data_IF_643463708052
#
_entry.id   IF_643463708052
#
_cell.length_a   1.000
_cell.length_b   1.000
_cell.length_c   1.000
_cell.angle_alpha   90.00
_cell.angle_beta   90.00
_cell.angle_gamma   90.00
#
_symmetry.space_group_name_H-M   'P 1'
#
loop_
_entity.id
_entity.type
_entity.pdbx_description
1 polymer ?
#
# COMPACT_ATOMS: atom_id res chain seq x y z
N UNK A 1 -7.87 9.81 -25.88
CA UNK A 1 -8.11 9.58 -26.78
C UNK A 1 -9.59 10.80 -27.34
N UNK A 2 -9.75 11.17 -28.26
CA UNK A 2 -11.13 11.88 -28.23
C UNK A 2 -12.12 11.05 -29.14
N UNK A 3 -13.67 10.52 -27.97
CA UNK A 3 -13.84 9.48 -28.24
C UNK A 3 -15.07 9.38 -27.34
N UNK A 4 -16.41 8.94 -27.83
CA UNK A 4 -17.07 8.57 -26.98
C UNK A 4 -17.17 7.54 -26.00
N UNK A 5 -16.99 8.13 -24.81
CA UNK A 5 -16.55 7.17 -23.56
C UNK A 5 -17.49 6.19 -23.16
N UNK A 6 -18.48 6.78 -23.40
CA UNK A 6 -20.48 5.44 -23.01
C UNK A 6 -20.47 4.34 -24.32
N UNK A 7 -19.96 4.58 -26.05
CA UNK A 7 -20.28 3.77 -26.97
C UNK A 7 -19.48 3.33 -27.78
N UNK A 8 -17.60 4.10 -27.14
CA UNK A 8 -16.13 3.66 -28.13
C UNK A 8 -16.26 3.83 -29.50
N UNK A 9 -17.27 4.99 -29.95
CA UNK A 9 -16.86 5.48 -31.31
C UNK A 9 -15.54 6.54 -30.97
N UNK A 10 -14.62 6.27 -31.65
CA UNK A 10 -13.57 7.26 -32.22
C UNK A 10 -14.43 8.57 -33.00
N UNK A 11 -14.20 9.85 -32.73
CA UNK A 11 -14.75 10.84 -33.36
C UNK A 11 -13.49 11.77 -33.42
N UNK A 12 -13.79 11.78 -34.90
CA UNK A 12 -12.58 13.18 -35.80
C UNK A 12 -12.48 14.42 -34.74
N UNK A 13 -10.80 14.68 -34.73
CA UNK A 13 -11.21 16.21 -34.23
C UNK A 13 -11.70 17.18 -35.05
N UNK A 14 -12.11 17.99 -34.41
CA UNK A 14 -12.99 19.10 -34.81
C UNK A 14 -14.45 18.88 -35.68
N UNK A 15 -14.93 17.53 -35.21
CA UNK A 15 -16.51 17.62 -35.32
C UNK A 15 -16.94 18.21 -34.28
N UNK A 16 -17.98 18.86 -34.64
CA UNK A 16 -19.44 19.42 -33.69
C UNK A 16 -19.88 18.29 -33.14
N UNK A 17 -20.46 18.97 -32.02
CA UNK A 17 -21.00 17.55 -31.26
C UNK A 17 -22.01 17.18 -31.99
N UNK A 18 -23.17 17.95 -32.29
CA UNK A 18 -24.45 17.58 -33.17
C UNK A 18 -24.10 16.48 -34.14
N UNK A 19 -23.26 16.80 -34.75
CA UNK A 19 -23.19 15.93 -36.01
C UNK A 19 -22.23 14.23 -35.44
N UNK A 20 -21.74 14.67 -34.53
CA UNK A 20 -21.28 13.06 -33.73
C UNK A 20 -21.99 11.95 -33.84
N UNK A 21 -21.60 10.50 -33.83
CA UNK A 21 -22.52 9.75 -33.54
C UNK A 21 -22.76 9.67 -32.69
N UNK A 22 -22.81 10.41 -31.29
CA UNK A 22 -22.76 10.58 -30.12
C UNK A 22 -24.40 11.37 -29.63
N UNK A 23 -24.35 12.61 -30.71
CA UNK A 23 -25.51 13.26 -30.71
C UNK A 23 -27.19 12.55 -30.50
N UNK A 24 -26.86 11.05 -31.23
CA UNK A 24 -27.87 10.49 -31.87
C UNK A 24 -27.97 8.95 -30.95
N UNK A 25 -27.11 8.92 -30.12
CA UNK A 25 -26.46 7.70 -29.05
C UNK A 25 -27.69 7.12 -28.37
N UNK A 26 -27.60 5.92 -28.42
CA UNK A 26 -28.85 5.18 -26.92
C UNK A 26 -28.65 5.94 -25.69
N UNK A 27 -27.30 6.14 -25.82
CA UNK A 27 -26.63 6.40 -23.99
C UNK A 27 -26.66 7.93 -23.72
N UNK A 28 -27.37 8.72 -24.75
CA UNK A 28 -27.71 10.27 -24.72
C UNK A 28 -29.22 9.73 -24.66
N UNK A 29 -29.82 9.32 -25.54
CA UNK A 29 -31.39 9.11 -25.80
C UNK A 29 -32.41 8.05 -24.27
N UNK A 30 -31.16 7.70 -23.76
CA UNK A 30 -31.31 7.08 -22.68
C UNK A 30 -30.22 6.86 -21.30
N UNK A 31 -29.90 7.87 -20.68
CA UNK A 31 -28.63 7.73 -19.96
C UNK A 31 -29.11 6.58 -18.90
N UNK A 32 -28.06 5.70 -18.93
CA UNK A 32 -28.07 4.83 -17.46
C UNK A 32 -27.76 5.58 -16.52
N UNK A 33 -28.80 5.42 -15.62
CA UNK A 33 -28.87 6.70 -13.91
C UNK A 33 -27.50 6.28 -13.63
N UNK A 34 -26.93 6.92 -13.45
CA UNK A 34 -25.70 7.36 -12.77
C UNK A 34 -25.87 6.61 -11.18
N UNK A 35 -26.71 6.57 -10.07
CA UNK A 35 -27.08 6.25 -9.26
C UNK A 35 -27.67 4.65 -9.77
N UNK A 36 -27.12 3.62 -8.42
CA UNK A 36 -26.90 2.50 -8.22
C UNK A 36 -28.24 2.14 -6.90
N UNK A 37 -28.90 3.47 -6.70
CA UNK A 37 -30.38 3.77 -6.04
C UNK A 37 -31.64 4.02 -6.83
N UNK A 38 -32.61 3.51 -6.77
CA UNK A 38 -33.98 3.21 -6.88
C UNK A 38 -34.38 4.63 -6.90
N UNK A 39 -34.44 5.17 -5.93
CA UNK A 39 -34.68 6.77 -5.97
C UNK A 39 -33.54 7.48 -5.19
N UNK A 40 -33.13 9.05 -5.45
CA UNK A 40 -32.01 9.75 -5.25
C UNK A 40 -32.49 10.33 -3.48
N UNK A 41 -31.39 9.45 -3.16
CA UNK A 41 -31.17 10.19 -1.49
C UNK A 41 -31.50 11.55 -1.38
N UNK A 42 -31.00 12.27 -2.20
CA UNK A 42 -30.84 14.16 -1.82
C UNK A 42 -32.71 14.62 -2.42
N UNK A 43 -33.65 13.88 -1.68
CA UNK A 43 -34.79 15.07 -1.48
C UNK A 43 -34.77 16.14 -1.60
N UNK A 44 -35.22 17.59 -1.58
CA UNK A 44 -35.56 18.34 -1.32
C UNK A 44 -35.64 18.47 0.46
N UNK A 45 -37.01 17.17 0.60
CA UNK A 45 -37.70 17.33 1.87
C UNK A 45 -36.30 16.58 3.15
N UNK A 46 -35.80 16.49 2.54
CA UNK A 46 -34.54 15.66 3.53
C UNK A 46 -33.12 16.14 3.50
N UNK A 47 -32.75 17.72 4.13
CA UNK A 47 -31.70 18.35 3.90
C UNK A 47 -30.20 17.04 4.96
N UNK A 48 -31.08 16.09 5.53
CA UNK A 48 -29.37 15.75 6.38
C UNK A 48 -29.72 14.26 6.08
N UNK A 49 -29.91 13.86 5.14
CA UNK A 49 -28.91 12.58 4.01
C UNK A 49 -27.72 12.63 3.58
N UNK A 50 -26.97 11.84 4.82
CA UNK A 50 -25.24 12.23 4.82
C UNK A 50 -24.69 11.19 3.17
N UNK A 51 -24.85 11.66 2.47
CA UNK A 51 -24.29 10.52 1.42
C UNK A 51 -23.42 9.38 1.76
N UNK A 52 -23.70 8.26 1.25
CA UNK A 52 -23.81 6.83 1.79
C UNK A 52 -21.66 6.64 1.85
N UNK A 53 -21.56 7.35 1.14
CA UNK A 53 -19.48 7.41 1.27
C UNK A 53 -18.98 7.92 2.50
N UNK A 54 -20.06 9.16 3.35
CA UNK A 54 -19.74 9.23 4.23
C UNK A 54 -20.43 8.57 6.03
N UNK A 55 -21.07 7.90 5.37
CA UNK A 55 -21.76 6.76 6.88
C UNK A 55 -20.14 6.16 7.04
N UNK A 56 -19.83 6.53 8.36
CA UNK A 56 -18.55 5.28 9.51
C UNK A 56 -19.53 4.28 9.19
N UNK A 57 -19.20 3.02 8.94
CA UNK A 57 -19.05 1.59 8.45
C UNK A 57 -19.69 1.71 9.79
N UNK A 58 -20.42 1.09 10.16
CA UNK A 58 -21.06 0.16 11.42
C UNK A 58 -19.82 -1.06 11.80
N UNK A 59 -20.29 -1.69 12.78
CA UNK A 59 -19.79 -2.84 12.99
C UNK A 59 -20.19 -3.91 12.00
N UNK A 60 -19.25 -4.57 11.59
CA UNK A 60 -19.40 -5.06 10.31
C UNK A 60 -19.50 -4.87 8.17
N UNK A 61 -18.73 -3.33 8.45
CA UNK A 61 -19.03 -2.65 7.23
C UNK A 61 -17.25 -3.33 6.62
N UNK A 62 -17.17 -3.49 5.32
CA UNK A 62 -15.49 -3.51 4.93
C UNK A 62 -14.75 -2.62 5.49
N UNK A 63 -15.22 -1.48 5.90
CA UNK A 63 -13.93 -0.84 6.67
C UNK A 63 -13.42 -0.89 7.71
N UNK A 64 -14.29 -1.37 8.42
CA UNK A 64 -14.55 -2.13 9.91
C UNK A 64 -13.66 -3.54 9.84
N UNK A 65 -13.70 -4.63 9.12
CA UNK A 65 -13.25 -5.37 8.74
C UNK A 65 -11.87 -4.85 8.64
N UNK A 66 -11.45 -4.58 7.49
CA UNK A 66 -10.07 -4.20 7.36
C UNK A 66 -9.15 -3.74 8.14
N UNK A 67 -9.95 -2.77 9.21
CA UNK A 67 -9.32 -1.81 10.41
C UNK A 67 -9.40 -3.20 11.58
N UNK A 68 -10.09 -3.97 11.98
CA UNK A 68 -10.09 -4.91 12.57
C UNK A 68 -8.56 -6.06 11.85
N UNK A 69 -8.71 -6.51 10.98
CA UNK A 69 -7.82 -7.28 10.54
C UNK A 69 -6.42 -6.57 10.25
N UNK A 70 -5.59 -5.66 10.00
CA UNK A 70 -4.76 -4.56 10.89
C UNK A 70 -4.17 -4.14 11.93
N UNK A 71 -5.75 -4.09 12.69
CA UNK A 71 -4.89 -3.97 14.09
C UNK A 71 -4.19 -5.29 14.79
N UNK A 72 -4.90 -6.59 14.20
CA UNK A 72 -5.07 -8.09 14.53
C UNK A 72 -3.53 -7.87 14.39
N UNK A 73 -3.07 -7.91 13.60
CA UNK A 73 -2.32 -8.24 12.69
C UNK A 73 -0.99 -7.18 13.29
N UNK A 74 -1.02 -6.10 13.49
CA UNK A 74 -0.24 -5.50 14.37
C UNK A 74 0.36 -5.93 15.72
N UNK A 75 -1.18 -6.27 16.27
CA UNK A 75 -0.98 -6.56 17.73
C UNK A 75 0.26 -7.55 17.63
N UNK A 76 -0.33 -8.44 16.97
CA UNK A 76 0.30 -10.26 16.86
C UNK A 76 2.22 -9.98 16.35
N UNK A 77 2.01 -8.92 15.25
CA UNK A 77 3.42 -8.50 15.44
C UNK A 77 4.06 -7.81 16.29
N UNK A 78 3.88 -6.77 17.05
CA UNK A 78 4.13 -6.26 18.21
C UNK A 78 4.57 -7.20 19.22
N UNK A 79 3.91 -8.02 19.61
CA UNK A 79 3.85 -9.57 20.73
C UNK A 79 5.32 -9.64 20.50
N UNK A 80 5.03 -10.66 19.11
CA UNK A 80 6.17 -11.66 18.56
C UNK A 80 7.69 -10.44 18.25
N UNK A 81 7.63 -9.04 18.17
CA UNK A 81 8.68 -8.36 18.43
C UNK A 81 9.13 -8.38 19.80
N UNK A 82 7.95 -8.16 20.51
CA UNK A 82 8.66 -8.11 22.23
C UNK A 82 9.20 -9.33 22.57
N UNK A 83 8.56 -10.08 22.00
CA UNK A 83 9.43 -11.91 22.99
C UNK A 83 10.38 -11.99 22.48
N UNK A 84 11.09 -11.66 20.66
CA UNK A 84 11.75 -11.60 20.21
C UNK A 84 12.88 -10.58 20.81
N UNK A 85 12.48 -9.38 21.32
CA UNK A 85 13.55 -8.61 22.54
C UNK A 85 13.75 -9.19 23.43
N UNK A 86 13.13 -10.34 24.05
CA UNK A 86 13.24 -10.97 25.48
C UNK A 86 14.17 -12.49 25.68
N UNK A 87 13.58 -13.51 24.33
CA UNK A 87 14.58 -14.43 24.38
C UNK A 87 15.73 -14.30 23.26
N UNK A 88 15.59 -13.69 22.06
CA UNK A 88 16.82 -13.06 21.20
C UNK A 88 17.48 -11.97 21.04
N UNK A 89 17.81 -11.53 22.35
CA UNK A 89 18.14 -9.84 22.50
C UNK A 89 19.25 -9.69 21.39
N UNK A 90 20.05 -10.70 20.85
CA UNK A 90 21.33 -10.68 19.94
C UNK A 90 20.83 -10.35 18.58
N UNK A 91 19.62 -11.24 17.96
CA UNK A 91 19.03 -11.25 16.99
C UNK A 91 18.25 -9.75 16.88
N UNK A 92 17.74 -9.28 18.29
CA UNK A 92 16.70 -8.53 18.06
C UNK A 92 17.55 -6.85 17.95
N UNK A 93 18.44 -7.16 18.52
CA UNK A 93 19.61 -5.43 18.12
C UNK A 93 19.80 -5.00 16.99
N UNK A 94 20.35 -6.33 15.65
CA UNK A 94 20.52 -6.28 14.25
C UNK A 94 19.19 -5.84 13.71
N UNK A 95 17.82 -6.25 13.97
CA UNK A 95 16.89 -5.77 13.64
C UNK A 95 16.40 -4.33 14.08
N UNK A 96 16.58 -3.87 15.40
CA UNK A 96 16.45 -2.54 15.44
C UNK A 96 17.26 -1.80 15.02
N UNK A 97 18.47 -1.88 15.19
CA UNK A 97 19.22 -0.88 14.43
C UNK A 97 19.37 -1.30 12.74
N UNK A 98 18.59 -2.23 11.74
CA UNK A 98 18.12 -2.08 10.50
C UNK A 98 17.16 -1.54 10.46
N UNK A 99 15.99 -1.75 11.52
CA UNK A 99 14.80 -1.01 11.13
C UNK A 99 14.49 1.06 11.63
N UNK A 100 15.75 0.90 12.41
CA UNK A 100 16.02 2.46 12.83
C UNK A 100 16.80 3.19 11.42
N UNK A 101 17.67 2.52 11.16
CA UNK A 101 18.20 2.99 9.71
C UNK A 101 18.66 1.46 8.46
N UNK A 102 17.78 2.05 7.48
CA UNK A 102 17.32 0.72 6.92
C UNK A 102 18.38 0.87 6.05
N UNK A 103 19.33 1.99 5.63
CA UNK A 103 19.86 1.91 4.38
C UNK A 103 21.43 1.44 5.00
N UNK A 104 21.67 1.13 6.07
CA UNK A 104 22.63 0.49 7.12
C UNK A 104 23.37 -0.72 6.02
N UNK A 105 24.19 -1.00 5.29
CA UNK A 105 24.83 -2.30 4.99
C UNK A 105 25.54 -2.90 6.29
N UNK A 106 25.25 -4.46 5.71
CA UNK A 106 25.56 -5.42 6.49
C UNK A 106 27.06 -5.27 6.83
N UNK A 107 28.00 -4.57 5.99
CA UNK A 107 29.47 -4.29 6.53
C UNK A 107 29.30 -2.99 7.46
N UNK A 108 28.81 -2.47 7.76
CA UNK A 108 28.76 -1.17 8.80
C UNK A 108 27.70 -1.76 10.41
N UNK A 109 26.82 -2.27 9.63
CA UNK A 109 26.00 -3.35 10.45
C UNK A 109 27.33 -3.89 11.57
N UNK A 110 27.78 -4.77 10.73
CA UNK A 110 29.50 -5.84 11.40
C UNK A 110 30.32 -5.11 11.70
N UNK A 111 30.26 -3.29 11.43
CA UNK A 111 31.10 -3.05 11.94
C UNK A 111 30.76 -2.14 13.56
N UNK A 112 29.80 -1.74 13.50
CA UNK A 112 28.57 -1.28 14.51
C UNK A 112 28.95 -2.23 15.82
N UNK A 113 28.54 -3.53 15.75
CA UNK A 113 28.56 -4.46 16.29
C UNK A 113 29.75 -5.27 16.55
N UNK A 114 31.11 -5.01 16.20
CA UNK A 114 32.43 -5.60 16.05
C UNK A 114 32.51 -7.48 15.64
N UNK A 115 31.78 -7.52 14.70
CA UNK A 115 31.51 -8.94 14.56
C UNK A 115 31.44 -9.40 12.81
N UNK A 116 31.09 -10.64 11.97
CA UNK A 116 31.47 -11.11 11.09
C UNK A 116 30.01 -10.25 10.06
N UNK A 117 30.34 -10.33 8.99
CA UNK A 117 28.91 -9.96 8.00
C UNK A 117 27.99 -11.14 7.91
N UNK A 118 28.57 -12.33 7.98
CA UNK A 118 27.40 -13.26 8.02
C UNK A 118 26.79 -13.74 9.12
N UNK A 119 27.18 -13.00 10.63
CA UNK A 119 26.30 -13.25 11.62
C UNK A 119 25.51 -12.10 11.77
N UNK A 120 25.35 -11.04 11.46
CA UNK A 120 24.58 -10.16 10.30
C UNK A 120 23.10 -10.62 10.04
N UNK A 121 24.00 -11.25 8.63
CA UNK A 121 22.99 -11.73 7.91
C UNK A 121 21.91 -13.37 8.78
N UNK A 122 22.78 -13.83 9.31
CA UNK A 122 22.23 -15.31 10.14
C UNK A 122 20.79 -14.49 11.39
N UNK A 123 21.44 -13.41 11.74
CA UNK A 123 20.57 -12.97 12.54
C UNK A 123 19.19 -12.21 11.82
N UNK A 124 19.43 -11.12 10.74
CA UNK A 124 17.99 -10.88 10.34
C UNK A 124 17.52 -12.08 9.72
N UNK A 125 18.08 -13.05 9.08
CA UNK A 125 17.12 -14.29 8.36
C UNK A 125 16.12 -14.67 9.26
N UNK A 126 16.89 -14.99 10.81
CA UNK A 126 16.06 -15.70 11.73
C UNK A 126 15.52 -14.86 12.48
N UNK A 127 15.43 -13.47 12.14
CA UNK A 127 14.35 -12.57 12.83
C UNK A 127 13.22 -12.48 11.70
N UNK A 128 13.46 -12.52 10.48
CA UNK A 128 12.20 -13.15 9.67
C UNK A 128 11.80 -14.92 9.77
N UNK A 129 12.02 -15.35 9.69
CA UNK A 129 11.54 -16.66 10.40
C UNK A 129 10.71 -16.90 11.50
N UNK A 130 10.92 -15.83 12.25
CA UNK A 130 10.42 -15.77 13.76
C UNK A 130 9.22 -14.72 13.32
N UNK A 131 9.29 -13.81 12.66
CA UNK A 131 8.49 -12.63 12.45
C UNK A 131 8.30 -12.29 10.81
N UNK A 132 7.44 -13.28 10.20
CA UNK A 132 7.37 -13.35 8.58
C UNK A 132 7.10 -11.76 7.59
N UNK A 133 6.41 -11.07 8.61
CA UNK A 133 6.12 -9.28 8.35
C UNK A 133 7.27 -8.87 8.01
N UNK A 134 8.27 -9.16 8.58
CA UNK A 134 9.74 -8.13 8.74
C UNK A 134 10.18 -8.33 7.58
N UNK A 135 10.20 -9.42 6.69
CA UNK A 135 10.67 -9.27 5.33
C UNK A 135 9.84 -7.72 4.41
N UNK A 136 8.83 -7.91 4.80
CA UNK A 136 8.18 -6.57 4.10
C UNK A 136 9.00 -4.74 4.94
N UNK A 137 9.69 -4.83 6.02
CA UNK A 137 10.04 -3.87 6.49
C UNK A 137 11.56 -3.75 5.64
N UNK A 138 12.13 -5.33 5.09
CA UNK A 138 13.34 -5.31 4.51
C UNK A 138 13.15 -4.92 3.38
N UNK A 139 12.89 -4.95 2.82
CA UNK A 139 12.36 -4.71 1.33
C UNK A 139 13.30 -3.76 0.70
N UNK A 140 14.30 -2.96 1.19
CA UNK A 140 15.47 -2.29 0.47
C UNK A 140 16.61 -3.39 0.33
N UNK A 141 16.54 -4.61 0.87
CA UNK A 141 17.62 -5.39 1.00
C UNK A 141 17.00 -6.73 -0.16
N UNK A 142 18.23 -6.51 -0.92
CA UNK A 142 17.82 -7.10 -2.39
C UNK A 142 17.72 -8.85 -1.59
N UNK A 143 17.95 -9.49 -1.11
CA UNK A 143 17.63 -10.93 -0.31
C UNK A 143 16.36 -11.02 0.30
N UNK A 144 15.78 -10.00 0.40
CA UNK A 144 14.61 -10.13 1.30
C UNK A 144 13.50 -9.72 0.58
N UNK A 145 13.76 -9.02 -1.06
CA UNK A 145 13.12 -8.16 -1.86
C UNK A 145 12.73 -9.01 -3.06
N UNK A 146 13.84 -10.41 -3.16
CA UNK A 146 13.69 -11.17 -4.34
C UNK A 146 14.39 -10.39 -5.81
N UNK A 147 15.13 -8.94 -5.32
CA UNK A 147 15.64 -8.34 -6.28
C UNK A 147 14.29 -7.43 -6.94
N UNK A 148 13.19 -7.43 -6.56
CA UNK A 148 12.27 -6.78 -6.90
C UNK A 148 12.08 -4.87 -6.53
N UNK A 149 12.66 -4.52 -5.50
CA UNK A 149 12.25 -3.27 -4.43
C UNK A 149 13.51 -2.89 -4.33
N UNK A 150 14.75 -3.17 -4.33
CA UNK A 150 16.32 -3.13 -3.26
C UNK A 150 16.71 -1.82 -4.14
N UNK A 151 16.43 -0.75 -3.22
CA UNK A 151 16.43 0.93 -2.83
C UNK A 151 17.97 0.85 -3.32
N UNK A 152 18.41 1.29 -4.43
CA UNK A 152 20.11 1.63 -4.74
C UNK A 152 20.34 2.94 -4.11
N UNK A 153 21.34 2.80 -3.36
CA UNK A 153 21.93 3.68 -3.08
C UNK A 153 22.28 5.11 -4.16
N UNK A 154 22.85 5.69 -3.60
CA UNK A 154 22.58 6.65 -4.81
C UNK A 154 24.27 6.95 -4.17
N UNK A 155 24.72 7.15 -5.10
CA UNK A 155 26.36 7.17 -5.50
C UNK A 155 26.75 8.61 -4.83
N UNK A 156 27.07 8.45 -3.36
CA UNK A 156 28.26 9.27 -2.83
C UNK A 156 29.53 9.59 -3.79
N UNK A 157 29.22 10.20 -5.01
CA UNK A 157 30.85 11.06 -5.37
C UNK A 157 31.48 11.52 -4.16
N UNK A 158 32.62 10.31 -3.77
CA UNK A 158 34.02 10.89 -2.91
C UNK A 158 34.45 12.48 -3.95
N UNK A 159 34.23 13.20 -3.24
CA UNK A 159 35.24 14.15 -3.45
C UNK A 159 36.63 13.97 -3.33
N UNK A 160 37.74 13.70 -4.29
CA UNK A 160 38.89 13.40 -3.96
C UNK A 160 39.93 14.80 -3.30
#
# INVERSE_FOLDING_TARGET
>A
MFGCHNCGKKIKKNTPYAHSPCATCRAEQNPMPQSQYQDDPAGFPTLQVMHPAYMEGGEGSIEFKIKERLFRSLARTIRILTEMKVKYPETYKFLEAKMYNPLLTYTELADMFSCKKQNVLYHLKKAVILCPELQNTLLIDTRFSGGHYALRRPVTTKNS
#
